data_IF_480200718155
#
_entry.id   IF_480200718155
#
_cell.length_a   1.000
_cell.length_b   1.000
_cell.length_c   1.000
_cell.angle_alpha   90.00
_cell.angle_beta   90.00
_cell.angle_gamma   90.00
#
_symmetry.space_group_name_H-M   'P 1'
#
loop_
_entity.id
_entity.type
_entity.pdbx_description
1 polymer ?
#
# COMPACT_ATOMS: atom_id res chain seq x y z
N UNK A 1 8.70 2.87 2.88
CA UNK A 1 8.47 3.04 1.45
C UNK A 1 7.56 1.93 0.91
N UNK A 2 7.71 0.74 1.45
CA UNK A 2 6.90 -0.39 1.03
C UNK A 2 5.53 -0.37 1.70
N UNK A 3 5.50 0.07 2.96
CA UNK A 3 4.25 0.14 3.70
C UNK A 3 3.17 0.89 2.94
N UNK A 4 3.46 2.14 2.60
CA UNK A 4 2.50 2.97 1.87
C UNK A 4 2.00 2.26 0.62
N UNK A 5 2.88 1.51 -0.02
CA UNK A 5 2.53 0.77 -1.23
C UNK A 5 1.62 -0.41 -0.91
N UNK A 6 1.92 -1.10 0.19
CA UNK A 6 1.14 -2.25 0.62
C UNK A 6 -0.26 -1.83 1.05
N UNK A 7 -0.36 -0.66 1.67
CA UNK A 7 -1.64 -0.16 2.12
C UNK A 7 -2.50 0.35 0.98
N UNK A 8 -1.87 1.02 0.02
CA UNK A 8 -2.57 1.56 -1.14
C UNK A 8 -3.38 0.48 -1.84
N UNK A 9 -2.73 -0.65 -2.13
CA UNK A 9 -3.37 -1.76 -2.80
C UNK A 9 -4.54 -2.28 -1.98
N UNK A 10 -4.31 -2.50 -0.69
CA UNK A 10 -5.34 -2.99 0.21
C UNK A 10 -6.60 -2.14 0.11
N UNK A 11 -6.45 -0.84 0.39
CA UNK A 11 -7.59 0.06 0.32
C UNK A 11 -8.24 0.09 -1.04
N UNK A 12 -7.40 0.17 -2.08
CA UNK A 12 -7.90 0.21 -3.45
C UNK A 12 -7.53 -1.08 -4.20
#
# INVERSE_FOLDING_TARGET
ILGTILGLLKGLX
#
